data_IF_400218858844
#
_entry.id   IF_400218858844
#
_cell.length_a   1.000
_cell.length_b   1.000
_cell.length_c   1.000
_cell.angle_alpha   90.00
_cell.angle_beta   90.00
_cell.angle_gamma   90.00
#
_symmetry.space_group_name_H-M   'P 1'
#
loop_
_entity.id
_entity.type
_entity.pdbx_description
1 polymer ?
#
# COMPACT_ATOMS: atom_id res chain seq x y z
N UNK A 1 -20.79 -19.06 -27.44
CA UNK A 1 -19.62 -18.94 -27.16
C UNK A 1 -19.09 -20.59 -28.09
N UNK A 2 -18.60 -20.65 -29.12
CA UNK A 2 -18.07 -21.83 -29.82
C UNK A 2 -16.99 -22.87 -29.04
N UNK A 3 -17.19 -24.00 -28.87
CA UNK A 3 -15.76 -24.69 -28.51
C UNK A 3 -14.19 -24.23 -28.95
N UNK A 4 -14.34 -23.93 -30.10
CA UNK A 4 -13.38 -23.29 -30.75
C UNK A 4 -12.15 -22.23 -29.95
N UNK A 5 -13.49 -21.38 -29.90
CA UNK A 5 -13.38 -20.17 -28.91
C UNK A 5 -12.10 -20.18 -27.57
N UNK A 6 -13.02 -21.22 -26.43
CA UNK A 6 -12.32 -21.65 -25.67
C UNK A 6 -10.91 -22.10 -25.29
N UNK A 7 -10.88 -23.16 -26.29
CA UNK A 7 -9.34 -23.64 -27.25
C UNK A 7 -8.14 -22.46 -27.70
N UNK A 8 -9.04 -21.79 -28.28
CA UNK A 8 -7.85 -20.80 -28.29
C UNK A 8 -7.79 -19.72 -27.49
N UNK A 9 -9.04 -19.33 -26.61
CA UNK A 9 -8.39 -18.79 -25.11
C UNK A 9 -7.63 -19.44 -24.08
N UNK A 10 -7.80 -20.89 -23.87
CA UNK A 10 -7.05 -21.35 -23.20
C UNK A 10 -4.94 -21.92 -23.77
N UNK A 11 -4.98 -21.62 -25.19
CA UNK A 11 -3.77 -21.80 -25.79
C UNK A 11 -3.23 -20.35 -25.89
N UNK A 12 -3.77 -19.52 -25.73
CA UNK A 12 -3.62 -17.76 -25.81
C UNK A 12 -2.80 -17.72 -24.32
N UNK A 13 -4.00 -18.20 -23.46
CA UNK A 13 -3.30 -18.32 -21.76
C UNK A 13 -2.37 -19.11 -21.60
N UNK A 14 -2.26 -20.14 -22.23
CA UNK A 14 -1.06 -21.29 -21.72
C UNK A 14 0.20 -20.73 -22.51
N UNK A 15 0.16 -19.61 -23.61
CA UNK A 15 1.32 -19.02 -24.69
C UNK A 15 1.66 -18.20 -23.98
N UNK A 16 1.14 -17.68 -22.56
CA UNK A 16 1.24 -15.84 -22.23
C UNK A 16 1.96 -16.79 -20.71
N UNK A 17 1.39 -17.65 -20.09
CA UNK A 17 2.10 -17.83 -18.92
C UNK A 17 3.38 -18.45 -19.59
N UNK A 18 3.60 -19.26 -20.42
CA UNK A 18 4.80 -20.37 -21.10
C UNK A 18 5.98 -19.12 -21.45
N UNK A 19 5.32 -17.89 -22.26
CA UNK A 19 5.92 -16.73 -23.04
C UNK A 19 6.85 -15.84 -21.70
N UNK A 20 5.46 -15.81 -21.00
CA UNK A 20 6.06 -14.73 -19.50
C UNK A 20 6.83 -15.59 -18.87
N UNK A 21 7.49 -16.94 -18.30
CA UNK A 21 7.60 -17.76 -17.81
C UNK A 21 9.20 -17.72 -18.35
N UNK A 22 9.04 -17.94 -19.68
CA UNK A 22 10.43 -17.88 -20.52
C UNK A 22 11.17 -16.37 -20.88
N UNK A 23 10.43 -15.03 -21.01
CA UNK A 23 10.89 -14.34 -21.21
C UNK A 23 11.43 -13.38 -20.37
N UNK A 24 11.13 -13.63 -19.19
CA UNK A 24 11.79 -13.35 -17.16
C UNK A 24 12.39 -14.40 -17.32
N UNK A 25 13.85 -14.41 -17.67
CA UNK A 25 14.82 -14.83 -16.95
C UNK A 25 15.40 -14.00 -15.59
N UNK A 26 14.15 -13.96 -14.50
CA UNK A 26 14.12 -13.61 -13.09
C UNK A 26 15.31 -14.51 -12.35
N UNK A 27 16.49 -13.47 -12.05
CA UNK A 27 17.45 -14.17 -11.24
C UNK A 27 16.64 -15.48 -10.04
N UNK A 28 16.92 -16.68 -10.28
CA UNK A 28 16.64 -17.75 -9.24
C UNK A 28 16.39 -17.34 -7.97
N UNK A 29 15.74 -15.58 -7.43
CA UNK A 29 15.78 -15.35 -6.11
C UNK A 29 15.45 -16.91 -5.04
N UNK A 30 16.42 -17.06 -4.09
CA UNK A 30 16.08 -18.16 -3.14
C UNK A 30 16.49 -17.78 -1.96
N UNK A 31 14.98 -17.80 -1.16
CA UNK A 31 15.05 -17.73 0.01
C UNK A 31 15.64 -18.80 0.69
N UNK A 32 16.66 -18.78 1.59
CA UNK A 32 17.18 -20.14 2.57
C UNK A 32 16.82 -21.19 1.81
N UNK A 33 17.44 -21.46 0.22
CA UNK A 33 16.67 -22.85 -0.49
C UNK A 33 14.88 -22.58 -1.05
N UNK A 34 14.38 -21.93 -0.37
CA UNK A 34 12.90 -22.30 -1.16
C UNK A 34 12.90 -21.18 -2.41
N UNK A 35 12.35 -21.51 -3.38
CA UNK A 35 11.65 -20.66 -4.56
C UNK A 35 10.78 -19.90 -3.95
N UNK A 36 11.29 -18.70 -4.32
CA UNK A 36 10.21 -17.09 -4.41
C UNK A 36 8.79 -17.33 -5.53
N UNK A 37 8.08 -18.18 -5.43
CA UNK A 37 6.76 -18.51 -6.02
C UNK A 37 5.80 -17.71 -5.54
N UNK A 38 6.03 -16.62 -5.28
CA UNK A 38 5.15 -15.64 -4.95
C UNK A 38 4.03 -14.87 -5.89
N UNK A 39 4.33 -15.04 -6.89
CA UNK A 39 3.81 -14.65 -8.16
C UNK A 39 2.79 -15.87 -8.90
N UNK A 40 3.07 -16.63 -7.84
CA UNK A 40 1.95 -18.29 -8.51
C UNK A 40 1.24 -17.83 -7.05
N UNK A 41 1.10 -16.93 -5.99
CA UNK A 41 0.20 -17.04 -4.89
C UNK A 41 -1.33 -16.71 -5.92
N UNK A 42 -2.23 -17.13 -5.22
CA UNK A 42 -3.66 -17.24 -6.02
C UNK A 42 -4.19 -15.58 -5.63
N UNK A 43 -3.88 -15.29 -4.35
CA UNK A 43 -4.25 -13.71 -4.24
C UNK A 43 -3.71 -12.51 -5.29
N UNK A 44 -2.36 -12.79 -5.72
CA UNK A 44 -1.71 -11.99 -6.68
C UNK A 44 -2.13 -12.26 -8.00
N UNK A 45 -2.12 -14.03 -8.41
CA UNK A 45 -2.96 -13.99 -9.77
C UNK A 45 -4.39 -13.72 -9.81
N UNK A 46 -4.96 -13.43 -8.75
CA UNK A 46 -6.51 -13.05 -9.11
C UNK A 46 -6.30 -11.30 -9.22
N UNK A 47 -5.28 -11.17 -8.49
CA UNK A 47 -5.38 -9.04 -9.30
C UNK A 47 -4.73 -9.12 -10.21
N UNK A 48 -3.97 -9.89 -11.09
CA UNK A 48 -3.63 -10.07 -12.55
C UNK A 48 -4.51 -10.35 -13.31
N UNK A 49 -5.51 -11.04 -12.61
CA UNK A 49 -7.00 -11.54 -13.52
C UNK A 49 -7.67 -10.12 -13.43
N UNK A 50 -7.96 -10.25 -12.67
CA UNK A 50 -8.77 -8.65 -12.19
C UNK A 50 -8.08 -7.34 -12.92
N UNK A 51 -6.92 -7.09 -13.26
CA UNK A 51 -6.52 -6.20 -14.52
C UNK A 51 -6.65 -6.37 -15.98
N UNK A 52 -6.58 -7.79 -16.04
CA UNK A 52 -6.82 -8.08 -17.25
C UNK A 52 -8.52 -8.18 -17.68
N UNK A 53 -9.28 -8.95 -17.06
CA UNK A 53 -10.51 -8.68 -16.83
C UNK A 53 -11.39 -6.98 -17.12
N UNK A 54 -10.13 -5.97 -16.21
CA UNK A 54 -10.94 -4.40 -16.29
C UNK A 54 -10.02 -3.79 -17.99
N UNK A 55 -8.89 -4.16 -18.52
CA UNK A 55 -8.54 -4.16 -19.94
C UNK A 55 -9.71 -4.84 -20.52
N UNK A 56 -10.06 -5.62 -20.80
CA UNK A 56 -10.82 -6.70 -21.99
C UNK A 56 -11.83 -5.81 -21.88
N UNK A 57 -13.07 -5.06 -20.32
CA UNK A 57 -13.77 -4.21 -20.43
C UNK A 57 -15.18 -5.07 -20.19
N UNK A 58 -14.69 -6.17 -19.54
CA UNK A 58 -15.18 -7.21 -18.94
C UNK A 58 -15.99 -6.48 -17.88
N UNK A 59 -18.03 -6.75 -17.70
CA UNK A 59 -18.80 -6.56 -17.05
C UNK A 59 -18.13 -7.18 -15.68
N UNK A 60 -17.27 -7.52 -15.45
CA UNK A 60 -17.38 -8.01 -13.88
C UNK A 60 -16.86 -6.91 -13.11
N UNK A 61 -18.10 -6.89 -12.23
CA UNK A 61 -17.70 -5.68 -11.54
C UNK A 61 -17.96 -6.49 -9.90
N UNK A 62 -17.40 -5.68 -8.80
CA UNK A 62 -17.98 -5.75 -7.42
C UNK A 62 -18.42 -4.92 -7.24
N UNK A 63 -19.87 -4.91 -6.39
CA UNK A 63 -20.60 -3.88 -5.52
C UNK A 63 -19.24 -2.90 -4.26
N UNK A 64 -19.50 -1.69 -4.50
CA UNK A 64 -18.73 -1.20 -3.82
C UNK A 64 -19.38 -1.40 -2.32
N UNK A 65 -20.15 -1.73 -1.57
CA UNK A 65 -20.58 -1.88 -0.14
C UNK A 65 -19.82 -3.23 0.28
N UNK A 66 -19.74 -4.58 -0.74
CA UNK A 66 -18.85 -5.68 -1.24
C UNK A 66 -17.28 -5.23 -0.72
N UNK A 67 -16.96 -4.63 -1.47
CA UNK A 67 -15.58 -4.01 -1.75
C UNK A 67 -14.88 -3.29 -0.36
N UNK A 68 -16.34 -2.20 0.16
CA UNK A 68 -15.77 -1.59 1.36
C UNK A 68 -16.00 -2.64 2.37
N UNK A 69 -16.53 -3.44 2.56
CA UNK A 69 -16.74 -4.85 3.69
C UNK A 69 -15.48 -5.45 3.87
N UNK A 70 -14.99 -5.88 2.44
CA UNK A 70 -13.63 -6.76 2.38
C UNK A 70 -11.99 -5.75 2.71
N UNK A 71 -12.36 -5.05 2.52
CA UNK A 71 -11.70 -3.69 3.05
C UNK A 71 -11.37 -3.73 4.22
N UNK A 72 -12.58 -3.37 5.01
CA UNK A 72 -12.88 -3.21 6.74
C UNK A 72 -12.43 -4.50 7.66
N UNK A 73 -13.08 -5.86 7.09
CA UNK A 73 -11.99 -6.71 7.67
C UNK A 73 -10.83 -7.53 7.39
N UNK A 74 -10.37 -7.00 6.30
CA UNK A 74 -8.91 -7.11 6.38
C UNK A 74 -8.20 -6.20 6.96
N UNK A 75 -8.69 -5.12 7.35
CA UNK A 75 -7.94 -4.44 8.49
C UNK A 75 -8.30 -4.81 10.13
N UNK A 76 -9.44 -5.05 10.23
CA UNK A 76 -9.86 -5.60 11.43
C UNK A 76 -9.07 -7.26 11.62
N UNK A 77 -8.99 -8.01 10.34
CA UNK A 77 -8.16 -9.38 11.17
C UNK A 77 -7.00 -9.22 11.23
N UNK A 78 -5.77 -7.85 10.34
CA UNK A 78 -4.82 -7.36 10.34
C UNK A 78 -4.22 -6.98 12.03
N UNK A 79 -5.52 -5.91 12.05
CA UNK A 79 -5.19 -5.17 14.03
C UNK A 79 -4.84 -6.74 14.98
N UNK A 80 -6.21 -7.53 14.48
CA UNK A 80 -6.53 -8.76 15.56
C UNK A 80 -4.91 -9.50 15.75
N UNK A 81 -4.67 -9.93 14.81
CA UNK A 81 -3.51 -10.53 14.54
C UNK A 81 -2.28 -9.96 15.17
N UNK A 82 -2.07 -8.21 15.08
CA UNK A 82 -0.94 -7.51 15.14
C UNK A 82 -0.79 -7.54 16.88
N UNK A 83 -2.09 -7.81 17.15
CA UNK A 83 -2.43 -7.48 18.73
C UNK A 83 -2.30 -8.53 19.49
N UNK A 84 -2.84 -9.95 19.06
CA UNK A 84 -2.07 -11.37 19.54
C UNK A 84 -0.65 -11.21 19.52
N UNK A 85 0.22 -10.59 18.39
CA UNK A 85 1.36 -11.16 18.44
C UNK A 85 2.08 -9.90 19.42
N UNK A 86 1.46 -8.91 19.26
CA UNK A 86 2.58 -8.22 20.77
C UNK A 86 2.00 -8.18 21.72
N UNK A 87 0.42 -8.98 21.97
CA UNK A 87 0.85 -9.76 23.76
C UNK A 87 1.94 -10.92 23.65
N UNK A 88 1.72 -11.49 23.07
CA UNK A 88 3.10 -12.70 22.97
C UNK A 88 4.49 -11.90 22.84
N UNK A 89 4.84 -11.14 22.10
CA UNK A 89 6.00 -10.80 22.43
C UNK A 89 6.67 -9.80 23.49
N UNK A 90 5.22 -8.82 23.98
CA UNK A 90 5.70 -7.88 24.76
C UNK A 90 6.10 -6.68 24.19
N UNK A 91 6.45 -5.43 24.86
CA UNK A 91 6.74 -4.04 24.27
C UNK A 91 8.68 -4.12 24.56
N UNK A 92 8.99 -4.34 24.09
CA UNK A 92 10.64 -3.86 22.88
C UNK A 92 10.97 -2.44 23.01
N UNK A 93 12.23 -2.47 23.13
CA UNK A 93 12.98 -1.24 22.13
C UNK A 93 12.98 -1.17 20.59
N UNK A 94 13.14 -2.27 19.89
CA UNK A 94 13.09 -2.34 18.71
C UNK A 94 11.51 -2.20 18.24
N UNK A 95 10.26 -2.23 18.91
CA UNK A 95 9.16 -1.50 18.61
C UNK A 95 9.15 -0.02 18.54
N UNK A 96 10.07 0.71 19.32
CA UNK A 96 9.99 1.99 19.65
C UNK A 96 10.79 2.24 18.28
N UNK A 97 12.06 2.08 18.01
CA UNK A 97 12.38 2.12 16.54
C UNK A 97 12.13 2.22 15.29
N UNK A 98 11.07 0.92 15.28
CA UNK A 98 10.01 0.65 14.01
C UNK A 98 9.36 1.76 13.68
N UNK A 99 8.83 1.97 15.13
CA UNK A 99 7.71 3.21 14.88
C UNK A 99 8.38 4.54 14.60
N UNK A 100 9.74 4.58 15.45
CA UNK A 100 10.26 6.02 15.10
C UNK A 100 10.65 6.65 13.63
N UNK A 101 11.48 4.98 12.80
CA UNK A 101 11.90 4.87 11.28
C UNK A 101 10.61 5.28 10.93
N UNK A 102 8.92 4.50 11.13
CA UNK A 102 8.06 4.72 10.11
C UNK A 102 7.43 6.41 10.36
N UNK A 103 7.45 7.16 11.19
CA UNK A 103 7.38 8.05 11.35
C UNK A 103 7.97 9.26 10.66
N UNK A 104 8.86 8.91 10.66
CA UNK A 104 10.06 9.86 10.39
C UNK A 104 9.95 9.76 8.63
N UNK A 105 10.21 8.68 7.64
CA UNK A 105 9.84 8.44 6.87
C UNK A 105 8.44 9.12 6.35
N UNK A 106 7.56 8.83 7.24
CA UNK A 106 6.09 9.78 7.24
C UNK A 106 6.34 10.64 6.87
N UNK A 107 7.20 11.79 7.43
CA UNK A 107 7.29 12.73 7.29
C UNK A 107 8.55 13.50 6.42
N UNK A 108 9.82 12.69 6.68
CA UNK A 108 10.47 12.64 5.12
C UNK A 108 10.70 12.77 3.48
N UNK A 109 9.51 11.37 3.27
CA UNK A 109 8.70 11.21 1.44
C UNK A 109 8.33 12.67 1.53
N UNK A 110 6.88 12.65 1.96
CA UNK A 110 6.12 13.63 1.21
C UNK A 110 7.19 15.28 1.12
N UNK A 111 7.89 15.36 2.01
CA UNK A 111 8.87 17.14 1.74
C UNK A 111 10.05 16.35 0.63
N UNK A 112 10.46 15.47 0.70
CA UNK A 112 11.50 15.11 -0.93
C UNK A 112 10.67 15.30 -2.21
N UNK A 113 9.37 14.79 -1.56
CA UNK A 113 8.61 14.20 -2.82
C UNK A 113 8.09 16.04 -3.29
N UNK A 114 7.81 16.66 -2.82
CA UNK A 114 7.36 18.05 -2.74
C UNK A 114 8.43 18.58 -3.60
N UNK A 115 9.43 18.98 -2.59
CA UNK A 115 10.66 19.76 -3.04
C UNK A 115 11.22 19.09 -4.26
N UNK A 116 10.95 18.32 -4.79
CA UNK A 116 11.09 17.66 -6.31
C UNK A 116 10.68 18.03 -7.34
N UNK A 117 9.24 17.81 -6.86
CA UNK A 117 7.83 17.85 -7.86
C UNK A 117 7.65 19.47 -7.91
N UNK A 118 7.97 20.37 -6.38
CA UNK A 118 7.34 22.01 -7.21
C UNK A 118 8.19 22.83 -8.26
N UNK A 119 8.86 22.50 -8.76
CA UNK A 119 9.67 22.79 -9.69
C UNK A 119 9.42 22.14 -10.86
N UNK A 120 8.50 21.37 -11.47
CA UNK A 120 8.10 20.91 -12.57
C UNK A 120 6.53 20.73 -12.56
N UNK A 121 6.01 21.08 -11.39
CA UNK A 121 4.79 20.73 -11.66
C UNK A 121 3.23 21.94 -10.93
N UNK A 122 2.67 22.27 -10.85
CA UNK A 122 2.27 23.34 -10.11
C UNK A 122 2.49 23.09 -8.80
N UNK A 123 2.48 23.65 -7.83
CA UNK A 123 2.87 23.49 -6.32
C UNK A 123 1.90 23.08 -5.54
N UNK A 124 0.07 22.96 -5.69
CA UNK A 124 -0.71 22.51 -5.08
C UNK A 124 -0.61 20.56 -5.74
N UNK A 125 -0.50 20.49 -7.17
CA UNK A 125 -0.14 19.24 -7.54
C UNK A 125 0.75 18.40 -7.09
N UNK A 126 2.03 19.48 -6.71
CA UNK A 126 3.16 18.73 -6.49
C UNK A 126 3.07 18.34 -4.70
N UNK A 127 1.88 18.85 -4.30
CA UNK A 127 1.94 18.66 -2.45
C UNK A 127 1.04 17.81 -2.51
N UNK A 128 0.03 17.39 -3.38
CA UNK A 128 -1.03 16.19 -3.24
C UNK A 128 -0.30 15.25 -3.53
N UNK A 129 0.61 14.86 -5.03
CA UNK A 129 1.55 13.89 -5.04
C UNK A 129 2.21 13.38 -3.86
N UNK A 130 2.89 14.44 -3.58
CA UNK A 130 3.85 14.23 -2.01
C UNK A 130 2.90 13.55 -1.22
N UNK A 131 2.08 13.52 -0.81
CA UNK A 131 1.13 13.76 0.56
C UNK A 131 0.59 12.17 -0.13
N UNK A 132 0.15 11.62 -1.27
CA UNK A 132 0.02 10.69 -1.81
C UNK A 132 1.21 8.97 -1.80
N UNK A 133 2.42 9.78 -2.05
CA UNK A 133 3.51 8.96 -1.78
C UNK A 133 4.13 8.51 -0.13
N UNK A 134 3.96 10.08 0.50
CA UNK A 134 4.04 10.79 1.89
C UNK A 134 3.44 9.13 2.83
N UNK A 135 2.27 8.80 2.54
CA UNK A 135 1.12 8.01 2.85
C UNK A 135 1.57 6.47 2.64
N UNK A 136 0.09 5.91 2.55
CA UNK A 136 0.81 4.50 2.85
C UNK A 136 -0.65 3.77 2.21
N UNK A 137 -0.16 2.41 1.55
CA UNK A 137 -1.26 1.88 0.88
C UNK A 137 -1.35 0.74 2.23
N UNK A 138 -2.30 0.60 2.48
CA UNK A 138 -2.72 -0.98 3.80
C UNK A 138 -2.61 -2.26 3.17
N UNK A 139 -3.32 -2.53 1.55
CA UNK A 139 -3.66 -3.55 0.88
C UNK A 139 -1.96 -4.07 0.51
N UNK A 140 -0.97 -2.95 -0.21
CA UNK A 140 0.01 -3.22 -0.01
C UNK A 140 1.01 -4.14 1.23
N UNK A 141 0.67 -3.10 2.08
CA UNK A 141 0.79 -3.76 3.70
C UNK A 141 0.55 -4.98 3.59
N UNK A 142 -1.06 -5.35 3.92
CA UNK A 142 -1.53 -6.82 4.12
C UNK A 142 -0.96 -7.79 3.18
N UNK A 143 -0.92 -7.66 1.72
CA UNK A 143 -0.37 -8.89 0.82
C UNK A 143 1.08 -8.71 0.98
N UNK A 144 1.74 -8.13 1.73
CA UNK A 144 3.07 -7.95 2.26
C UNK A 144 3.54 -8.89 3.18
N UNK A 145 2.38 -8.99 4.61
CA UNK A 145 1.84 -10.22 5.79
C UNK A 145 1.53 -11.05 5.08
N UNK A 146 1.00 -11.62 4.08
CA UNK A 146 0.78 -12.84 3.57
C UNK A 146 1.60 -13.01 2.91
N UNK A 147 2.56 -12.48 2.31
CA UNK A 147 3.81 -13.11 1.54
C UNK A 147 4.53 -13.94 2.56
N UNK A 148 5.26 -12.74 3.54
CA UNK A 148 5.77 -13.31 4.67
C UNK A 148 5.75 -14.31 5.54
N UNK A 149 4.00 -14.58 6.35
CA UNK A 149 3.26 -15.38 6.99
C UNK A 149 4.03 -16.67 5.85
N UNK A 150 3.54 -16.85 4.40
CA UNK A 150 3.64 -17.91 3.27
C UNK A 150 5.39 -18.05 3.41
N UNK A 151 6.43 -17.62 3.94
CA UNK A 151 7.85 -17.52 3.52
C UNK A 151 8.52 -17.68 4.72
N UNK A 152 7.63 -18.09 5.87
CA UNK A 152 7.90 -17.98 6.99
C UNK A 152 8.73 -17.12 7.45
N UNK A 153 8.68 -16.09 7.74
CA UNK A 153 9.69 -14.85 7.85
C UNK A 153 8.69 -14.21 8.86
N UNK A 154 8.92 -14.35 9.86
CA UNK A 154 8.61 -12.89 10.86
C UNK A 154 8.25 -11.62 10.94
N UNK A 155 7.76 -11.17 11.53
CA UNK A 155 7.56 -9.60 11.85
C UNK A 155 6.94 -9.57 12.91
N UNK A 156 6.80 -7.93 13.51
CA UNK A 156 6.76 -7.80 14.75
C UNK A 156 4.67 -7.43 14.24
N UNK A 157 4.24 -7.13 15.74
CA UNK A 157 2.89 -7.54 15.63
C UNK A 157 2.47 -5.61 15.49
N UNK A 158 3.41 -4.89 16.23
CA UNK A 158 3.34 -3.50 15.99
C UNK A 158 3.51 -2.94 14.63
N UNK A 159 4.04 -3.46 13.99
CA UNK A 159 3.74 -2.67 12.18
C UNK A 159 2.35 -2.77 11.81
N UNK A 160 1.55 -3.49 12.51
CA UNK A 160 0.36 -2.85 12.21
C UNK A 160 -0.09 -1.50 12.53
N UNK A 161 0.34 -1.06 13.98
CA UNK A 161 0.61 0.45 14.00
C UNK A 161 1.35 1.20 13.47
N UNK A 162 2.45 0.91 12.93
CA UNK A 162 3.43 1.03 12.31
C UNK A 162 2.78 2.37 11.16
N UNK A 163 2.08 1.20 10.23
CA UNK A 163 1.17 1.42 8.80
C UNK A 163 0.12 2.48 9.40
N UNK A 164 -0.26 2.42 10.54
CA UNK A 164 -1.79 3.47 10.96
C UNK A 164 -1.09 4.78 11.13
N UNK A 165 -0.07 4.73 11.92
CA UNK A 165 0.77 5.77 12.42
C UNK A 165 1.38 6.65 10.75
N UNK A 166 2.09 6.02 10.03
CA UNK A 166 2.52 6.69 8.65
C UNK A 166 1.52 7.48 7.80
N UNK A 167 -0.08 7.07 7.90
CA UNK A 167 -1.16 7.70 7.00
C UNK A 167 -0.73 9.66 7.90
N UNK A 168 -1.38 9.46 8.59
CA UNK A 168 -1.92 10.78 8.99
C UNK A 168 -0.45 11.75 8.78
N UNK A 169 0.72 11.79 9.01
CA UNK A 169 1.45 13.01 8.68
C UNK A 169 1.72 13.58 7.71
N UNK A 170 1.48 12.82 6.21
CA UNK A 170 1.83 13.22 4.95
C UNK A 170 0.39 13.93 4.71
N UNK A 171 -0.94 13.51 5.06
CA UNK A 171 -1.85 14.49 5.04
C UNK A 171 -1.74 16.05 5.48
N UNK A 172 -1.18 15.72 7.07
CA UNK A 172 -1.38 17.02 7.55
C UNK A 172 -0.24 18.17 6.87
N UNK A 173 1.18 17.41 6.13
CA UNK A 173 1.95 18.39 5.66
C UNK A 173 1.64 19.07 4.16
N UNK A 174 0.19 18.28 3.51
CA UNK A 174 0.12 18.62 2.43
C UNK A 174 -0.92 19.59 2.48
N UNK A 175 -1.55 19.70 3.73
CA UNK A 175 -2.50 20.48 3.96
C UNK A 175 -1.85 21.81 4.30
N UNK A 176 -0.49 21.84 5.01
CA UNK A 176 0.37 22.98 5.37
C UNK A 176 0.50 23.59 4.63
N UNK A 177 1.18 22.91 3.43
CA UNK A 177 1.97 23.25 2.39
C UNK A 177 0.67 23.82 1.49
N UNK A 178 -0.38 23.60 0.99
CA UNK A 178 -1.36 24.07 0.31
C UNK A 178 -2.01 25.62 1.34
N UNK A 179 -2.39 25.40 2.21
CA UNK A 179 -2.52 26.56 2.98
C UNK A 179 -1.54 28.01 2.83
N UNK A 180 -0.04 27.41 2.91
CA UNK A 180 0.70 28.84 2.83
C UNK A 180 0.93 28.93 1.51
N UNK A 181 0.41 27.43 0.18
CA UNK A 181 0.54 27.97 -1.09
C UNK A 181 -0.34 29.27 -1.64
N UNK A 182 -1.68 28.91 -0.81
CA UNK A 182 -2.79 29.71 -1.49
C UNK A 182 -2.34 31.04 -0.40
N UNK A 183 -2.12 31.72 0.78
CA UNK A 183 -1.47 32.94 1.33
C UNK A 183 -0.37 33.69 0.52
N UNK A 184 0.36 32.99 -0.03
CA UNK A 184 1.23 33.59 -1.16
C UNK A 184 0.91 33.75 -2.68
N UNK A 185 -0.35 33.20 -2.90
CA UNK A 185 -0.86 33.32 -4.22
C UNK A 185 -2.14 34.77 -4.28
N UNK A 186 -2.71 34.79 -2.76
CA UNK A 186 -4.30 35.87 -2.84
C UNK A 186 -3.49 36.90 -2.08
N UNK A 187 -2.59 36.83 -1.40
CA UNK A 187 -2.42 38.18 -0.60
C UNK A 187 -3.22 38.44 0.75
N UNK A 188 -4.21 37.71 0.86
CA UNK A 188 -5.35 37.36 1.85
C UNK A 188 -5.30 35.78 2.44
N UNK A 189 -5.94 36.30 3.70
CA UNK A 189 -6.49 35.66 4.49
C UNK A 189 -7.45 34.32 3.95
N UNK A 190 -7.13 34.27 2.61
CA UNK A 190 -8.23 32.71 2.08
C UNK A 190 -8.73 31.63 2.98
N UNK A 191 -10.05 31.12 3.29
CA UNK A 191 -10.51 29.98 4.14
C UNK A 191 -9.18 28.64 4.31
N UNK A 192 -8.51 29.16 5.33
CA UNK A 192 -7.85 28.13 5.35
C UNK A 192 -8.21 26.47 6.35
N UNK A 193 -8.26 25.59 5.21
CA UNK A 193 -8.12 24.26 6.40
C UNK A 193 -8.05 24.52 7.42
N UNK A 194 -8.84 24.01 8.26
CA UNK A 194 -8.37 23.97 10.14
C UNK A 194 -7.73 22.27 9.88
N UNK A 195 -6.48 22.93 10.79
CA UNK A 195 -5.59 21.90 10.92
C UNK A 195 -6.25 20.73 12.01
N UNK A 196 -6.78 21.40 12.48
CA UNK A 196 -7.34 20.60 13.79
C UNK A 196 -8.98 19.39 13.20
N UNK A 197 -9.22 20.03 12.76
CA UNK A 197 -10.56 19.58 11.71
C UNK A 197 -9.87 18.16 10.88
N UNK A 198 -8.90 18.26 10.25
CA UNK A 198 -8.25 17.61 9.49
C UNK A 198 -7.28 16.24 10.63
N UNK A 199 -6.77 17.12 11.22
CA UNK A 199 -6.49 15.79 12.52
C UNK A 199 -7.74 15.00 12.97
N UNK A 200 -8.98 15.84 13.40
CA UNK A 200 -9.98 14.66 13.60
C UNK A 200 -10.36 14.15 13.07
N UNK A 201 -10.30 14.26 11.34
CA UNK A 201 -11.07 13.52 10.45
C UNK A 201 -9.92 12.26 10.38
N UNK A 202 -8.71 12.69 10.23
CA UNK A 202 -7.52 11.57 10.17
C UNK A 202 -7.65 10.42 11.08
N UNK A 203 -8.04 10.79 12.60
CA UNK A 203 -7.84 9.73 13.58
C UNK A 203 -9.07 9.95 13.92
N UNK A 204 -10.02 9.53 13.22
CA UNK A 204 -11.81 9.08 13.72
C UNK A 204 -12.39 8.66 12.42
N UNK A 205 -10.98 8.06 10.95
CA UNK A 205 -11.45 7.54 10.05
C UNK A 205 -11.79 6.29 10.56
N UNK A 206 -12.72 5.38 9.78
CA UNK A 206 -13.40 4.43 10.24
C UNK A 206 -12.22 3.12 10.49
N UNK A 207 -11.75 2.91 8.83
CA UNK A 207 -10.72 1.78 8.65
C UNK A 207 -9.24 2.62 9.82
N UNK A 208 -9.22 3.35 10.34
CA UNK A 208 -8.02 3.27 11.10
C UNK A 208 -8.50 2.99 12.66
N UNK A 209 -9.48 3.66 13.35
CA UNK A 209 -9.96 3.31 14.12
C UNK A 209 -10.11 1.58 14.22
N UNK A 210 -11.06 1.10 13.39
CA UNK A 210 -11.04 -0.42 13.37
C UNK A 210 -9.82 -1.16 13.58
N UNK A 211 -8.36 -0.93 12.62
CA UNK A 211 -7.53 -1.42 12.97
C UNK A 211 -6.69 -1.39 14.46
N UNK A 212 -6.57 -0.30 14.64
CA UNK A 212 -5.96 0.26 15.96
C UNK A 212 -7.06 -0.05 16.98
N UNK A 213 -8.37 -0.30 17.05
CA UNK A 213 -9.59 -0.93 17.59
C UNK A 213 -8.82 -2.96 18.34
N UNK A 214 -9.13 -2.82 17.17
CA UNK A 214 -8.92 -4.39 16.81
C UNK A 214 -7.62 -5.04 16.82
N UNK A 215 -6.27 -3.84 17.14
CA UNK A 215 -5.28 -4.04 17.65
C UNK A 215 -5.03 -4.13 19.18
N UNK A 216 -6.06 -3.25 19.57
CA UNK A 216 -6.54 -3.70 21.28
C UNK A 216 -6.69 -4.07 21.52
N UNK A 217 -8.01 -4.88 21.25
CA UNK A 217 -8.22 -6.55 21.31
C UNK A 217 -7.81 -7.19 21.51
N UNK A 218 -7.09 -7.79 19.99
CA UNK A 218 -6.06 -8.59 19.92
C UNK A 218 -4.99 -8.70 21.40
N UNK A 219 -5.24 -7.47 21.52
CA UNK A 219 -3.50 -7.53 22.79
C UNK A 219 -4.41 -7.77 24.32
N UNK A 220 -5.72 -6.86 24.19
CA UNK A 220 -6.11 -7.12 25.72
C UNK A 220 -6.65 -9.36 25.73
N UNK A 221 -7.25 -9.50 24.64
CA UNK A 221 -7.36 -11.13 24.82
C UNK A 221 -6.59 -12.21 24.77
N UNK A 222 -5.45 -11.69 23.89
CA UNK A 222 -4.44 -12.79 24.04
C UNK A 222 -4.74 -13.96 23.20
N UNK A 223 -3.77 -15.00 23.88
CA UNK A 223 -4.23 -16.69 23.49
C UNK A 223 -5.79 -17.12 22.74
N UNK A 224 -6.59 -16.63 24.62
CA UNK A 224 -7.75 -16.92 24.43
C UNK A 224 -8.48 -16.33 23.05
N UNK A 225 -8.29 -14.98 22.85
CA UNK A 225 -8.71 -14.23 21.86
C UNK A 225 -8.63 -15.10 20.46
N UNK A 226 -6.89 -15.06 20.27
CA UNK A 226 -6.92 -16.13 19.16
C UNK A 226 -7.16 -16.96 19.14
N UNK A 227 -7.68 -17.95 19.67
CA UNK A 227 -7.79 -19.58 19.34
C UNK A 227 -9.57 -19.46 19.09
N UNK A 228 -10.47 -18.22 19.42
CA UNK A 228 -11.59 -18.02 19.19
C UNK A 228 -11.64 -17.31 17.92
N UNK A 229 -10.78 -16.13 17.17
CA UNK A 229 -11.26 -15.75 16.24
C UNK A 229 -9.90 -16.26 15.26
N UNK A 230 -9.12 -17.32 15.30
CA UNK A 230 -8.04 -18.32 14.45
C UNK A 230 -9.22 -18.33 12.87
N UNK A 231 -10.75 -18.86 13.27
CA UNK A 231 -11.31 -19.24 11.97
C UNK A 231 -11.41 -17.90 10.55
N UNK A 232 -11.87 -17.00 11.74
CA UNK A 232 -12.34 -15.59 11.20
C UNK A 232 -10.48 -14.92 10.43
N UNK A 233 -9.78 -14.49 11.54
CA UNK A 233 -9.06 -13.85 11.41
C UNK A 233 -7.43 -14.78 10.29
N UNK A 234 -7.62 -15.76 10.15
CA UNK A 234 -6.02 -16.93 9.83
C UNK A 234 -6.86 -17.48 8.90
N UNK A 235 -8.31 -17.99 8.92
CA UNK A 235 -8.44 -19.40 7.65
C UNK A 235 -9.37 -18.54 6.65
N UNK A 236 -10.15 -17.71 6.86
CA UNK A 236 -10.74 -17.07 5.84
C UNK A 236 -9.74 -15.82 4.83
N UNK A 237 -8.97 -15.47 5.56
CA UNK A 237 -7.83 -14.43 5.51
C UNK A 237 -7.85 -14.36 4.22
N UNK A 238 -6.81 -15.58 3.61
CA UNK A 238 -6.46 -15.54 2.20
C UNK A 238 -7.58 -15.55 1.37
N UNK A 239 -9.07 -15.90 1.33
CA UNK A 239 -10.07 -16.17 0.30
C UNK A 239 -10.68 -14.67 0.33
N UNK A 240 -10.91 -14.45 1.35
CA UNK A 240 -11.13 -12.42 0.85
C UNK A 240 -10.16 -11.80 0.68
N UNK A 241 -8.79 -11.66 0.86
CA UNK A 241 -8.01 -11.20 0.44
C UNK A 241 -7.66 -11.39 -1.42
N UNK A 242 -7.74 -12.83 -1.61
CA UNK A 242 -7.77 -12.98 -3.16
C UNK A 242 -8.59 -12.07 -3.44
N UNK A 243 -10.22 -12.05 -2.88
CA UNK A 243 -11.27 -11.65 -3.48
C UNK A 243 -11.02 -10.31 -3.44
N UNK A 244 -10.43 -9.18 -2.77
CA UNK A 244 -10.04 -7.88 -2.98
C UNK A 244 -8.95 -7.64 -3.40
N UNK A 245 -8.05 -8.43 -4.08
CA UNK A 245 -7.15 -7.99 -4.65
C UNK A 245 -7.39 -8.42 -6.67
N UNK A 246 -8.78 -9.09 -6.93
CA UNK A 246 -9.40 -9.20 -7.91
C UNK A 246 -10.32 -8.08 -8.12
N UNK A 247 -10.73 -7.43 -6.98
CA UNK A 247 -11.27 -6.26 -7.24
C UNK A 247 -10.41 -4.79 -7.27
N UNK A 248 -9.38 -4.86 -6.58
CA UNK A 248 -8.34 -4.14 -7.00
C UNK A 248 -7.41 -4.16 -8.56
N UNK A 249 -7.52 -5.56 -8.80
CA UNK A 249 -6.94 -5.33 -10.04
C UNK A 249 -7.87 -4.77 -11.42
N UNK A 250 -9.47 -4.60 -10.77
CA UNK A 250 -10.30 -4.23 -11.66
C UNK A 250 -9.97 -2.57 -11.34
N UNK A 251 -10.21 -2.02 -10.55
CA UNK A 251 -9.82 -0.56 -10.14
C UNK A 251 -8.55 -0.04 -10.57
N UNK A 252 -7.12 -1.23 -10.77
CA UNK A 252 -5.94 -0.76 -11.34
C UNK A 252 -6.38 -0.47 -12.94
N UNK A 253 -6.90 -1.40 -13.45
CA UNK A 253 -7.21 -1.05 -15.27
C UNK A 253 -7.47 -0.16 -15.51
N UNK A 254 -9.26 0.49 -14.41
CA UNK A 254 -9.37 1.34 -15.39
C UNK A 254 -9.12 2.55 -14.90
N UNK A 255 -8.14 2.47 -13.59
CA UNK A 255 -7.08 4.09 -13.26
C UNK A 255 -6.20 4.12 -14.26
N UNK A 256 -5.92 3.12 -14.92
CA UNK A 256 -4.65 3.53 -16.05
C UNK A 256 -4.88 4.24 -17.44
N UNK A 257 -6.23 4.20 -17.60
CA UNK A 257 -6.99 5.21 -18.25
C UNK A 257 -6.69 6.89 -17.86
N UNK A 258 -6.53 6.81 -16.77
CA UNK A 258 -6.60 8.34 -16.18
C UNK A 258 -5.43 9.28 -16.18
N UNK A 259 -4.51 8.45 -16.22
CA UNK A 259 -2.82 8.63 -16.91
C UNK A 259 -2.65 9.47 -18.48
N UNK A 260 -3.44 9.09 -19.21
CA UNK A 260 -3.42 9.68 -20.72
C UNK A 260 -3.66 11.29 -20.51
N UNK A 261 -2.08 11.72 -21.47
CA UNK A 261 -2.01 13.20 -21.66
C UNK A 261 -1.59 13.91 -19.91
N UNK A 262 -0.69 13.36 -18.78
CA UNK A 262 -0.60 13.89 -17.79
C UNK A 262 0.98 13.99 -17.90
N UNK A 263 1.31 14.85 -17.80
CA UNK A 263 3.04 15.66 -17.59
C UNK A 263 3.67 14.11 -17.63
N UNK A 264 4.52 13.81 -18.25
CA UNK A 264 5.81 12.52 -18.07
C UNK A 264 6.15 12.71 -16.75
N UNK A 265 6.74 13.80 -16.11
CA UNK A 265 7.33 13.75 -14.65
C UNK A 265 6.77 12.96 -13.81
N UNK A 266 5.29 12.94 -13.62
CA UNK A 266 3.97 12.56 -13.19
C UNK A 266 4.38 10.91 -13.17
N UNK A 267 4.35 10.21 -14.41
CA UNK A 267 4.67 8.61 -14.75
C UNK A 267 5.72 8.77 -14.10
N UNK A 268 6.91 9.24 -14.74
CA UNK A 268 8.68 9.05 -14.50
C UNK A 268 8.34 8.86 -12.53
N UNK A 269 7.60 9.62 -12.09
CA UNK A 269 7.81 10.01 -10.56
C UNK A 269 7.37 8.71 -10.04
N UNK A 270 5.70 8.43 -10.82
CA UNK A 270 5.26 6.87 -10.27
C UNK A 270 5.58 5.72 -10.13
N UNK A 271 6.65 5.55 -11.18
CA UNK A 271 8.01 4.53 -10.80
C UNK A 271 9.18 4.43 -10.43
N UNK A 272 9.88 5.97 -10.23
CA UNK A 272 11.28 5.57 -9.56
C UNK A 272 11.06 5.92 -8.01
N UNK A 273 9.71 6.88 -7.79
CA UNK A 273 9.98 6.97 -6.49
C UNK A 273 9.64 5.78 -5.54
N UNK A 274 8.69 4.55 -5.63
CA UNK A 274 8.27 3.40 -4.64
C UNK A 274 9.82 2.59 -4.33
N UNK A 275 10.76 2.65 -5.40
CA UNK A 275 12.14 2.11 -4.92
C UNK A 275 13.27 2.58 -4.80
N UNK A 276 13.15 4.00 -4.62
CA UNK A 276 13.92 4.85 -3.71
C UNK A 276 13.45 5.18 -2.57
N UNK A 277 12.54 5.39 -2.08
CA UNK A 277 11.72 5.22 -0.94
C UNK A 277 12.14 3.49 -0.20
N UNK A 278 12.08 2.86 -0.59
CA UNK A 278 12.30 1.72 -0.19
C UNK A 278 13.82 1.66 0.15
N UNK A 279 14.45 1.89 -0.76
CA UNK A 279 16.24 1.69 -0.76
C UNK A 279 16.39 2.41 0.99
N UNK A 280 15.88 3.95 0.65
CA UNK A 280 16.19 4.26 1.33
C UNK A 280 15.47 4.35 3.11
N UNK A 281 14.18 3.36 2.93
CA UNK A 281 13.80 2.43 4.69
C UNK A 281 15.02 1.54 4.39
N UNK A 282 15.24 0.88 3.80
CA UNK A 282 16.37 -0.37 4.00
C UNK A 282 17.40 0.22 4.82
N UNK A 283 17.97 1.59 3.67
CA UNK A 283 19.14 1.89 4.97
C UNK A 283 18.97 2.39 6.28
N UNK A 284 17.80 3.01 6.29
CA UNK A 284 17.98 3.28 7.89
C UNK A 284 17.17 1.99 8.92
N UNK A 285 16.74 1.14 8.23
CA UNK A 285 16.65 0.12 9.24
C UNK A 285 17.76 -0.83 9.09
N UNK A 286 18.91 -1.24 8.46
CA UNK A 286 19.83 -1.81 8.24
C UNK A 286 20.79 -0.71 8.92
N UNK A 287 20.91 0.90 9.42
CA UNK A 287 21.76 1.47 10.41
C UNK A 287 21.38 1.26 11.87
N UNK A 288 19.81 1.21 11.66
CA UNK A 288 19.60 0.75 13.56
C UNK A 288 19.07 -0.85 13.42
N UNK A 289 19.49 -1.83 12.82
CA UNK A 289 19.56 -2.83 13.20
C UNK A 289 18.41 -3.78 13.33
N UNK A 290 17.26 -3.23 12.36
CA UNK A 290 16.04 -3.48 12.52
C UNK A 290 15.63 -4.80 11.96
N UNK A 291 15.29 -5.90 12.51
CA UNK A 291 14.58 -7.51 12.08
C UNK A 291 14.01 -7.39 10.68
N UNK A 292 14.28 -8.62 9.98
CA UNK A 292 14.20 -8.84 8.28
C UNK A 292 12.95 -8.62 8.09
N UNK A 293 11.91 -9.01 8.71
CA UNK A 293 10.39 -8.89 8.44
C UNK A 293 9.88 -7.36 8.71
N UNK A 294 10.17 -6.90 9.47
CA UNK A 294 9.99 -5.50 9.77
C UNK A 294 10.55 -4.44 8.97
N UNK A 295 12.04 -4.78 8.36
CA UNK A 295 12.72 -4.53 7.79
C UNK A 295 12.02 -3.94 5.89
N UNK A 296 11.78 -5.61 5.35
CA UNK A 296 10.20 -5.66 4.54
C UNK A 296 9.52 -4.79 4.46
N UNK A 297 8.56 -4.85 5.52
CA UNK A 297 7.40 -3.97 5.81
C UNK A 297 7.64 -2.48 6.28
N UNK A 298 8.63 -1.77 6.40
CA UNK A 298 8.98 -0.52 6.34
C UNK A 298 9.33 -0.23 4.84
N UNK A 299 10.42 -1.15 4.02
CA UNK A 299 10.40 -0.95 2.91
C UNK A 299 9.13 -0.56 1.94
N UNK A 300 7.99 -1.47 2.27
CA UNK A 300 6.94 -1.71 1.77
C UNK A 300 6.07 -0.30 1.83
N UNK A 301 6.04 0.11 3.16
CA UNK A 301 5.40 1.28 3.53
C UNK A 301 5.75 2.23 2.93
N UNK A 302 6.81 2.46 2.94
CA UNK A 302 8.00 3.92 2.60
C UNK A 302 7.90 3.61 0.43
N UNK A 303 7.32 2.68 0.01
CA UNK A 303 7.37 2.00 -1.56
C UNK A 303 5.88 2.67 -1.81
N UNK A 304 4.79 2.25 -0.91
CA UNK A 304 3.40 2.67 -1.18
C UNK A 304 3.22 3.91 -1.75
N UNK A 305 1.91 3.92 -1.96
CA UNK A 305 1.14 5.70 -2.22
C UNK A 305 -0.32 5.04 -1.45
N UNK A 306 -0.57 6.00 -1.22
CA UNK A 306 -1.95 6.11 -0.64
C UNK A 306 -3.17 6.53 -1.86
N UNK A 307 -4.26 5.47 -2.21
CA UNK A 307 -5.22 5.76 -3.17
C UNK A 307 -6.66 5.84 -2.23
N UNK A 308 -6.53 5.95 -0.84
CA UNK A 308 -8.12 5.74 -0.06
C UNK A 308 -8.01 6.86 1.25
N UNK A 309 -7.51 6.79 2.13
CA UNK A 309 -7.07 8.11 3.02
C UNK A 309 -6.57 9.19 2.16
N UNK A 310 -5.93 9.31 1.73
CA UNK A 310 -5.46 11.17 1.09
C UNK A 310 -6.24 11.02 0.11
N UNK A 311 -6.95 10.46 -0.87
CA UNK A 311 -7.58 11.18 -1.56
C UNK A 311 -9.29 11.22 -1.34
N UNK A 312 -9.61 10.95 0.32
CA UNK A 312 -10.48 11.01 0.37
C UNK A 312 -10.30 12.89 1.51
N UNK A 313 -9.33 12.77 1.99
CA UNK A 313 -9.09 14.24 2.88
C UNK A 313 -8.83 15.30 1.37
N UNK A 314 -7.86 15.02 0.58
CA UNK A 314 -7.49 16.00 -0.61
C UNK A 314 -8.73 16.66 -1.60
N UNK A 315 -9.87 15.69 -1.36
CA UNK A 315 -10.84 15.97 -2.29
C UNK A 315 -11.97 17.66 -1.79
N UNK A 316 -11.69 17.25 -0.32
CA UNK A 316 -12.16 18.78 0.33
C UNK A 316 -10.85 19.73 0.60
N UNK A 317 -9.96 19.16 0.75
CA UNK A 317 -8.89 19.64 1.58
C UNK A 317 -8.19 20.60 0.27
N UNK A 318 -8.17 19.97 -0.30
CA UNK A 318 -7.54 20.81 -1.94
C UNK A 318 -8.30 20.64 -3.15
N UNK A 319 -9.68 21.07 -3.12
CA UNK A 319 -10.39 20.65 -4.89
C UNK A 319 -10.06 21.11 -5.70
N UNK A 320 -8.97 22.30 -5.82
CA UNK A 320 -7.89 22.75 -6.82
C UNK A 320 -7.68 21.50 -7.57
N UNK A 321 -6.62 20.72 -7.02
CA UNK A 321 -6.32 19.45 -7.29
C UNK A 321 -7.29 18.85 -7.94
N UNK A 322 -6.38 17.64 -9.63
CA UNK A 322 -7.51 17.06 -10.11
C UNK A 322 -7.01 15.91 -9.54
N UNK A 323 -7.96 14.85 -8.74
CA UNK A 323 -8.32 13.75 -8.45
C UNK A 323 -7.51 12.47 -9.30
N UNK A 324 -7.76 12.51 -10.46
CA UNK A 324 -7.35 11.44 -11.35
C UNK A 324 -5.89 11.66 -11.66
N UNK A 325 -5.29 13.00 -11.45
CA UNK A 325 -3.75 12.66 -11.45
C UNK A 325 -2.76 11.70 -10.26
N UNK A 326 -2.91 12.07 -8.96
CA UNK A 326 -2.38 11.38 -8.11
C UNK A 326 -3.36 9.66 -7.97
N UNK A 327 -4.59 9.82 -7.84
CA UNK A 327 -5.10 8.49 -7.84
C UNK A 327 -4.44 8.05 -9.10
N UNK A 328 -4.75 8.07 -10.07
CA UNK A 328 -4.18 7.12 -11.46
C UNK A 328 -2.38 6.86 -11.38
N UNK A 329 -1.95 7.47 -10.63
CA UNK A 329 -0.59 7.44 -10.13
C UNK A 329 -0.43 6.25 -9.48
N UNK A 330 -1.09 6.30 -8.33
CA UNK A 330 -1.02 5.34 -7.44
C UNK A 330 -1.83 4.31 -7.66
N UNK A 331 -2.77 4.10 -8.06
CA UNK A 331 -3.55 2.70 -8.59
C UNK A 331 -3.04 2.16 -9.87
N UNK A 332 -3.13 3.18 -10.84
CA UNK A 332 -2.91 2.86 -12.14
C UNK A 332 -1.46 2.26 -12.22
N UNK A 333 -0.69 2.61 -11.82
CA UNK A 333 1.05 2.54 -11.86
C UNK A 333 1.86 1.78 -10.48
N UNK A 334 1.83 2.70 -9.59
CA UNK A 334 2.37 2.21 -8.35
C UNK A 334 2.23 0.78 -7.48
N UNK A 335 1.01 0.71 -7.19
CA UNK A 335 -0.25 -0.20 -6.86
C UNK A 335 0.34 -1.59 -7.25
N UNK A 336 -0.01 -1.53 -8.89
CA UNK A 336 0.37 -2.75 -9.42
C UNK A 336 2.39 -3.27 -9.28
N UNK A 337 2.64 -2.40 -9.79
CA UNK A 337 4.29 -2.22 -9.92
C UNK A 337 4.68 -2.87 -8.01
N UNK A 338 3.99 -2.28 -7.23
CA UNK A 338 4.75 -2.85 -5.47
C UNK A 338 4.03 -4.53 -5.49
N UNK A 339 2.80 -4.89 -6.02
CA UNK A 339 2.24 -6.20 -5.60
C UNK A 339 2.88 -7.25 -6.55
N UNK A 340 3.58 -6.99 -7.57
CA UNK A 340 4.12 -8.00 -8.31
C UNK A 340 5.45 -8.09 -8.68
N UNK A 341 6.25 -6.56 -8.27
CA UNK A 341 7.35 -6.56 -9.03
C UNK A 341 8.42 -6.06 -7.18
N UNK A 342 7.34 -5.23 -7.11
CA UNK A 342 8.08 -4.46 -5.12
C UNK A 342 8.22 -5.36 -4.48
N UNK A 343 7.16 -6.69 -3.76
CA UNK A 343 7.16 -7.17 -2.76
C UNK A 343 8.16 -7.99 -3.00
N UNK A 344 8.54 -8.82 -4.12
CA UNK A 344 9.44 -9.71 -4.84
C UNK A 344 10.86 -9.26 -4.22
N UNK A 345 11.00 -8.08 -5.00
CA UNK A 345 12.46 -7.53 -5.62
C UNK A 345 12.36 -7.03 -4.10
N UNK A 346 11.79 -6.01 -3.23
CA UNK A 346 12.31 -5.70 -2.18
C UNK A 346 12.79 -6.57 -1.06
N UNK A 347 11.63 -7.48 -0.69
CA UNK A 347 11.87 -8.93 0.08
C UNK A 347 13.66 -9.48 0.06
N UNK A 348 13.82 -9.71 -1.81
CA UNK A 348 14.82 -10.20 -1.65
C UNK A 348 16.34 -9.44 -1.48
N UNK A 349 16.08 -8.06 -1.89
CA UNK A 349 16.99 -7.01 -1.67
C UNK A 349 16.87 -7.04 -0.01
N UNK A 350 15.94 -6.86 0.68
CA UNK A 350 16.44 -6.84 2.69
C UNK A 350 16.65 -8.02 2.98
N UNK A 351 16.81 -9.74 2.52
CA UNK A 351 17.63 -10.40 3.06
C UNK A 351 18.78 -10.59 2.55
N UNK A 352 19.28 -9.91 1.36
CA UNK A 352 20.80 -9.99 0.71
C UNK A 352 21.66 -9.32 1.90
N UNK A 353 21.24 -8.37 2.31
CA UNK A 353 21.58 -6.84 3.30
C UNK A 353 21.43 -7.50 5.11
N UNK A 354 20.41 -8.68 5.75
CA UNK A 354 20.30 -9.28 6.69
C UNK A 354 21.30 -10.24 6.76
#
# INVERSE_FOLDING_TARGET
MSKSNIHRFLSIYKCLISDFTLYINFPRIKFKGKRMTNLLDPSILFFIFGIFAGLVKSNLEIPQPISRFLSLYLLMALGLKGGFALNKSGFTPEIAISLGLAISLAIAIPLLGYNLLKHKLDKLDAAAIAATYGSISAVTFITTTQVLDQSGISYGGHMAAAMALMESPAIIIAIVLANRIRQHRSGTTASQTSLAKVLHESFTDGGQLLLLGSLMVGLISGDSGHKVMAPFSIDLFKGLLAFFLLDMGLVAARSIGELKGKPPITLAYAFIAPPTHALIALGLCHLFHVPLGDTILLMILAASASYIAVPAVLRHAMPEVNPALYMGMSLGITFPLNIILGIPIYSAIANYFA
#
